data_IF_563736772148
#
_entry.id   IF_563736772148
#
_cell.length_a   1.000
_cell.length_b   1.000
_cell.length_c   1.000
_cell.angle_alpha   90.00
_cell.angle_beta   90.00
_cell.angle_gamma   90.00
#
_symmetry.space_group_name_H-M   'P 1'
#
loop_
_entity.id
_entity.type
_entity.pdbx_description
1 polymer ?
#
# COMPACT_ATOMS: atom_id res chain seq x y z
N UNK A 1 19.70 -29.79 22.17
CA UNK A 1 19.58 -29.18 23.06
C UNK A 1 18.14 -27.94 22.85
N UNK A 2 17.35 -28.05 24.16
CA UNK A 2 16.75 -27.03 24.28
C UNK A 2 17.98 -25.34 24.50
N UNK A 3 17.67 -24.38 24.12
CA UNK A 3 18.35 -23.60 24.61
C UNK A 3 18.16 -22.63 26.32
N UNK A 4 18.37 -22.33 26.88
CA UNK A 4 17.65 -21.71 28.24
C UNK A 4 16.78 -20.84 28.10
N UNK A 5 16.81 -20.08 27.25
CA UNK A 5 16.02 -18.67 26.81
C UNK A 5 14.56 -19.25 26.83
N UNK A 6 14.73 -20.88 25.32
CA UNK A 6 13.56 -21.48 25.23
C UNK A 6 12.97 -22.13 26.00
N UNK A 7 13.50 -22.74 27.52
CA UNK A 7 13.02 -23.67 28.26
C UNK A 7 12.54 -21.83 29.50
N UNK A 8 13.08 -20.67 29.60
CA UNK A 8 12.49 -19.81 30.42
C UNK A 8 10.93 -18.88 29.38
N UNK A 9 11.21 -19.29 28.51
CA UNK A 9 10.24 -18.94 27.46
C UNK A 9 9.08 -19.76 27.45
N UNK A 10 9.13 -21.23 27.67
CA UNK A 10 8.21 -22.50 27.81
C UNK A 10 7.43 -22.27 29.12
N UNK A 11 8.07 -21.86 30.25
CA UNK A 11 7.53 -21.85 31.45
C UNK A 11 6.88 -21.08 31.52
N UNK A 12 6.73 -19.79 30.96
CA UNK A 12 6.10 -18.68 30.96
C UNK A 12 4.46 -18.99 30.55
N UNK A 13 4.84 -19.71 28.96
CA UNK A 13 3.67 -20.14 28.53
C UNK A 13 2.69 -20.70 29.37
N UNK A 14 3.67 -21.96 29.70
CA UNK A 14 2.79 -23.40 30.96
C UNK A 14 2.15 -22.37 31.96
N UNK A 15 2.61 -21.60 32.53
CA UNK A 15 2.23 -20.70 33.49
C UNK A 15 1.07 -20.23 33.14
N UNK A 16 0.47 -19.34 32.20
CA UNK A 16 -0.19 -18.49 31.50
C UNK A 16 -1.30 -20.20 31.46
N UNK A 17 -1.29 -21.27 30.16
CA UNK A 17 -2.00 -22.43 29.91
C UNK A 17 -2.22 -23.02 31.50
N UNK A 18 -1.47 -22.89 33.08
CA UNK A 18 -2.04 -23.70 33.96
C UNK A 18 -3.54 -22.64 34.45
N UNK A 19 -2.84 -21.31 34.29
CA UNK A 19 -4.10 -19.96 35.24
C UNK A 19 -5.64 -20.41 34.53
N UNK A 20 -5.32 -20.63 32.88
CA UNK A 20 -6.23 -20.47 32.17
C UNK A 20 -7.37 -21.66 32.24
N UNK A 21 -7.09 -23.00 32.80
CA UNK A 21 -7.84 -24.46 33.41
C UNK A 21 -7.90 -24.91 32.03
N UNK A 22 -7.52 -24.43 30.92
CA UNK A 22 -8.29 -25.04 29.43
C UNK A 22 -7.31 -26.48 29.08
N UNK A 23 -7.56 -27.14 28.39
CA UNK A 23 -7.07 -28.37 27.83
C UNK A 23 -6.11 -27.99 26.50
N UNK A 24 -4.76 -28.64 26.23
CA UNK A 24 -4.37 -28.51 24.91
C UNK A 24 -4.50 -28.55 23.86
N UNK A 25 -5.90 -29.52 23.67
CA UNK A 25 -6.78 -29.84 22.48
C UNK A 25 -7.46 -28.99 21.93
N UNK A 26 -8.27 -27.88 23.51
CA UNK A 26 -8.78 -26.89 23.44
C UNK A 26 -8.48 -25.36 22.88
N UNK A 27 -7.00 -25.27 23.21
CA UNK A 27 -6.48 -24.26 22.81
C UNK A 27 -5.79 -24.52 21.19
N UNK A 28 -5.08 -25.48 21.13
CA UNK A 28 -5.12 -25.83 19.69
C UNK A 28 -5.77 -25.75 18.35
N UNK A 29 -6.79 -26.41 18.73
CA UNK A 29 -8.10 -26.27 17.60
C UNK A 29 -8.59 -24.31 17.62
N UNK A 30 -8.42 -23.59 18.43
CA UNK A 30 -8.57 -22.70 18.48
C UNK A 30 -7.53 -21.48 17.93
N UNK A 31 -6.86 -21.90 17.49
CA UNK A 31 -5.04 -21.36 17.64
C UNK A 31 -5.05 -21.82 16.17
N UNK A 32 -5.59 -22.95 15.52
CA UNK A 32 -5.41 -23.25 14.11
C UNK A 32 -4.02 -24.31 13.84
N UNK A 33 -3.84 -24.52 15.29
CA UNK A 33 -2.15 -25.37 15.20
C UNK A 33 -2.44 -27.22 15.78
N UNK A 34 -1.82 -27.96 15.89
CA UNK A 34 -1.77 -29.14 15.87
C UNK A 34 -1.57 -29.12 17.67
N UNK A 35 -2.02 -30.70 17.99
CA UNK A 35 -2.01 -30.69 20.06
C UNK A 35 -0.67 -30.72 19.96
N UNK A 36 0.56 -31.42 19.41
CA UNK A 36 1.95 -31.65 19.13
C UNK A 36 2.28 -30.32 18.97
N UNK A 37 2.48 -29.67 18.11
CA UNK A 37 3.05 -28.39 18.11
C UNK A 37 2.99 -27.47 19.33
N UNK A 38 1.58 -27.32 19.66
CA UNK A 38 1.21 -26.87 21.10
C UNK A 38 2.04 -27.72 22.36
N UNK A 39 2.24 -28.89 22.34
CA UNK A 39 2.87 -29.20 23.75
C UNK A 39 4.51 -28.97 23.45
N UNK A 40 5.07 -29.02 22.14
CA UNK A 40 6.34 -28.89 21.98
C UNK A 40 6.70 -27.19 22.45
N UNK A 41 5.88 -26.06 22.18
CA UNK A 41 6.01 -24.89 22.42
C UNK A 41 5.83 -24.60 24.01
N UNK A 42 5.10 -25.55 24.51
CA UNK A 42 5.09 -25.46 25.89
C UNK A 42 5.80 -26.36 26.78
N UNK A 43 6.73 -26.83 25.93
CA UNK A 43 8.09 -27.76 26.65
C UNK A 43 9.24 -27.28 26.11
N UNK A 44 9.70 -26.38 25.38
CA UNK A 44 11.16 -25.72 24.92
C UNK A 44 11.66 -26.57 23.65
N UNK A 45 11.24 -27.43 23.12
CA UNK A 45 11.41 -28.56 22.30
C UNK A 45 11.12 -27.79 21.06
N UNK A 46 10.67 -26.72 21.07
CA UNK A 46 10.46 -26.04 19.65
C UNK A 46 10.10 -24.55 19.97
N UNK A 47 10.97 -23.18 18.90
CA UNK A 47 10.44 -22.12 19.33
C UNK A 47 9.55 -21.41 18.16
N UNK A 48 8.18 -20.57 18.00
CA UNK A 48 7.47 -20.54 16.93
C UNK A 48 8.52 -19.42 16.27
N UNK A 49 8.09 -19.48 14.90
CA UNK A 49 9.20 -18.37 13.85
C UNK A 49 8.47 -17.06 14.05
N UNK A 50 7.21 -16.86 14.54
CA UNK A 50 6.48 -16.02 14.66
C UNK A 50 5.57 -15.50 15.97
N UNK A 51 5.57 -14.13 16.28
CA UNK A 51 4.83 -14.05 17.13
C UNK A 51 3.12 -14.28 17.54
N UNK A 52 2.47 -13.83 16.10
CA UNK A 52 0.85 -14.07 16.17
C UNK A 52 0.48 -15.00 16.84
N UNK A 53 1.38 -16.53 16.67
CA UNK A 53 0.42 -17.82 17.34
C UNK A 53 0.67 -17.70 18.61
N UNK A 54 2.18 -17.22 19.13
CA UNK A 54 2.35 -16.99 20.63
C UNK A 54 0.89 -15.99 21.41
N UNK A 55 1.32 -14.51 20.87
CA UNK A 55 0.02 -13.84 21.17
C UNK A 55 -1.32 -14.14 21.79
N UNK A 56 -1.69 -14.70 20.46
CA UNK A 56 -3.52 -15.93 20.63
C UNK A 56 -3.46 -16.77 21.15
N UNK A 57 -2.36 -17.43 21.35
CA UNK A 57 -2.61 -17.92 22.81
C UNK A 57 -2.38 -17.59 23.97
N UNK A 58 -1.46 -16.55 24.63
CA UNK A 58 -1.60 -15.76 25.85
C UNK A 58 -2.66 -14.92 26.22
N UNK A 59 -3.63 -14.67 24.67
CA UNK A 59 -4.63 -13.52 25.13
C UNK A 59 -5.90 -14.83 25.40
N UNK A 60 -5.86 -15.97 24.56
CA UNK A 60 -6.88 -17.04 24.62
C UNK A 60 -6.19 -17.47 26.35
N UNK A 61 -5.62 -17.44 26.74
CA UNK A 61 -5.21 -17.85 28.19
C UNK A 61 -5.32 -17.08 29.25
N UNK A 62 -5.76 -15.68 29.02
CA UNK A 62 -6.04 -14.33 29.77
C UNK A 62 -4.91 -13.58 30.73
N UNK A 63 -3.80 -13.43 29.55
CA UNK A 63 -2.97 -12.79 29.83
C UNK A 63 -3.04 -11.35 30.29
N UNK A 64 -2.47 -10.69 31.24
CA UNK A 64 -2.19 -8.95 30.99
C UNK A 64 -1.67 -8.38 30.27
N UNK A 65 -1.80 -7.11 29.78
CA UNK A 65 -1.20 -6.49 28.88
C UNK A 65 0.84 -6.41 29.24
N UNK A 66 0.87 -6.25 30.90
CA UNK A 66 2.25 -6.44 31.45
C UNK A 66 2.85 -7.82 30.80
N UNK A 67 1.93 -8.91 30.75
CA UNK A 67 2.47 -10.37 30.49
C UNK A 67 2.20 -10.98 29.28
N UNK A 68 2.30 -10.41 27.66
CA UNK A 68 2.07 -10.15 26.70
C UNK A 68 2.96 -9.55 26.30
N UNK A 69 3.99 -8.41 27.08
CA UNK A 69 4.57 -7.32 26.53
C UNK A 69 5.78 -8.84 27.52
N UNK A 70 5.73 -9.07 28.54
CA UNK A 70 6.82 -10.07 29.21
C UNK A 70 6.96 -11.44 27.91
N UNK A 71 6.13 -11.77 27.72
CA UNK A 71 5.98 -13.31 26.82
C UNK A 71 6.80 -13.05 25.62
N UNK A 72 6.72 -11.37 24.90
CA UNK A 72 7.21 -10.75 23.89
C UNK A 72 9.03 -10.63 24.06
N UNK A 73 8.67 -10.53 25.20
CA UNK A 73 10.65 -9.78 25.52
C UNK A 73 11.09 -11.45 25.24
N UNK A 74 10.57 -12.57 26.31
CA UNK A 74 11.27 -13.77 26.14
C UNK A 74 11.05 -14.33 24.61
N UNK A 75 10.37 -14.15 23.94
CA UNK A 75 10.15 -14.51 22.87
C UNK A 75 11.18 -14.76 22.15
N UNK A 76 11.60 -12.92 21.88
CA UNK A 76 12.51 -12.43 21.19
C UNK A 76 13.55 -13.17 21.13
N UNK A 77 14.32 -13.04 22.90
CA UNK A 77 15.13 -13.59 23.15
C UNK A 77 15.61 -15.56 22.96
N UNK A 78 14.20 -15.85 23.18
CA UNK A 78 14.52 -17.35 22.32
C UNK A 78 14.56 -17.73 20.79
N UNK A 79 13.85 -16.82 20.29
CA UNK A 79 14.17 -16.95 19.11
C UNK A 79 15.61 -16.43 18.20
N UNK A 80 15.79 -15.45 19.02
CA UNK A 80 17.63 -14.91 18.94
C UNK A 80 18.41 -15.86 18.95
N UNK A 81 18.30 -16.89 20.23
CA UNK A 81 19.22 -18.15 20.46
C UNK A 81 19.25 -19.61 19.42
N UNK A 82 17.62 -19.34 18.68
CA UNK A 82 17.47 -20.61 18.09
C UNK A 82 18.05 -19.86 16.72
N UNK A 83 18.18 -18.84 16.14
CA UNK A 83 19.05 -18.42 15.58
C UNK A 83 20.27 -18.16 15.49
N UNK A 84 21.03 -18.07 16.85
CA UNK A 84 22.57 -18.67 16.72
C UNK A 84 22.56 -20.38 17.00
N UNK A 85 22.08 -20.65 17.63
CA UNK A 85 21.78 -22.54 16.89
C UNK A 85 21.93 -22.46 16.06
N UNK A 86 21.28 -22.22 14.85
CA UNK A 86 21.02 -22.46 13.18
C UNK A 86 21.95 -21.94 12.63
N UNK A 87 22.92 -20.47 12.95
CA UNK A 87 24.23 -19.94 12.90
C UNK A 87 25.26 -21.14 13.54
N UNK A 88 25.32 -21.51 14.51
CA UNK A 88 26.45 -22.19 14.87
C UNK A 88 26.57 -23.86 13.86
N UNK A 89 25.43 -24.27 13.69
CA UNK A 89 25.51 -25.53 12.99
C UNK A 89 25.64 -25.03 11.41
N UNK A 90 25.78 -23.87 10.86
CA UNK A 90 26.32 -24.00 9.66
C UNK A 90 27.52 -22.74 9.24
N UNK A 91 28.60 -23.00 10.63
CA UNK A 91 30.17 -22.64 10.20
C UNK A 91 30.76 -23.84 9.51
N UNK A 92 31.56 -23.02 8.48
CA UNK A 92 31.32 -23.72 7.06
C UNK A 92 32.47 -25.01 6.85
N UNK A 93 31.77 -25.87 6.37
CA UNK A 93 33.51 -26.63 5.93
C UNK A 93 34.24 -25.84 4.61
N UNK A 94 35.12 -26.43 5.00
CA UNK A 94 36.03 -25.66 4.31
C UNK A 94 36.47 -26.34 2.63
N UNK A 95 36.18 -25.74 1.63
CA UNK A 95 36.61 -26.00 0.43
C UNK A 95 37.90 -26.69 -0.21
N UNK A 96 37.67 -27.89 -0.03
CA UNK A 96 39.30 -29.22 -0.23
C UNK A 96 38.96 -29.04 -1.61
N UNK A 97 40.40 -28.55 -1.97
CA UNK A 97 40.18 -28.40 -3.79
C UNK A 97 40.23 -30.07 -4.68
N UNK A 98 40.34 -29.65 -5.88
CA UNK A 98 39.60 -31.07 -6.76
C UNK A 98 40.84 -31.87 -6.80
N UNK A 99 40.75 -32.98 -7.19
CA UNK A 99 41.44 -33.45 -8.26
C UNK A 99 40.49 -34.19 -9.32
N UNK A 100 41.48 -34.91 -10.71
CA UNK A 100 40.23 -35.29 -10.92
C UNK A 100 40.01 -36.76 -11.49
N UNK A 101 38.74 -37.03 -12.28
CA UNK A 101 38.44 -38.55 -12.87
C UNK A 101 38.45 -38.32 -14.53
N UNK A 102 38.34 -39.23 -15.33
CA UNK A 102 38.14 -39.12 -16.54
C UNK A 102 37.00 -39.93 -16.68
N UNK A 103 36.21 -39.35 -18.09
CA UNK A 103 35.20 -39.98 -17.82
C UNK A 103 34.46 -40.96 -18.88
N UNK A 104 34.09 -41.92 -18.52
CA UNK A 104 32.92 -42.72 -19.61
C UNK A 104 31.59 -42.36 -19.40
N UNK A 105 30.54 -43.57 -19.97
CA UNK A 105 29.43 -42.89 -21.18
C UNK A 105 27.99 -42.49 -20.60
N UNK A 106 27.65 -42.04 -21.89
CA UNK A 106 26.14 -41.75 -21.70
C UNK A 106 25.20 -42.71 -22.59
N UNK A 107 24.15 -43.30 -21.73
CA UNK A 107 23.62 -44.56 -22.33
C UNK A 107 21.94 -43.67 -22.77
N UNK A 108 21.75 -44.16 -23.78
CA UNK A 108 20.26 -43.63 -24.55
C UNK A 108 19.41 -44.50 -23.84
N UNK A 109 17.52 -44.16 -23.88
CA UNK A 109 16.56 -44.14 -23.03
C UNK A 109 16.22 -45.57 -22.87
N UNK A 110 15.93 -46.24 -21.89
CA UNK A 110 14.82 -47.27 -22.17
C UNK A 110 13.33 -47.51 -21.63
N UNK A 111 12.32 -48.40 -21.97
CA UNK A 111 10.88 -48.21 -22.28
C UNK A 111 10.91 -48.53 -20.82
N UNK A 112 9.47 -48.36 -20.25
CA UNK A 112 8.53 -48.27 -19.38
C UNK A 112 7.49 -49.99 -19.01
N UNK A 113 7.47 -50.27 -18.26
CA UNK A 113 6.66 -51.67 -18.35
C UNK A 113 6.04 -51.12 -16.70
N UNK A 114 4.58 -51.67 -16.60
CA UNK A 114 3.41 -51.37 -15.89
C UNK A 114 3.12 -52.27 -14.85
N UNK A 115 2.01 -51.20 -13.97
CA UNK A 115 1.22 -51.14 -12.83
C UNK A 115 0.29 -53.00 -12.57
N UNK A 116 0.27 -53.16 -11.78
CA UNK A 116 -0.80 -54.46 -11.35
C UNK A 116 -2.12 -54.12 -11.58
N UNK A 117 -2.98 -55.39 -12.19
CA UNK A 117 -4.07 -55.62 -12.24
C UNK A 117 -5.13 -56.57 -10.55
N UNK A 118 -6.37 -55.64 -10.46
CA UNK A 118 -7.25 -56.39 -9.48
C UNK A 118 -7.78 -57.36 -10.06
N UNK A 119 -8.50 -58.48 -8.45
CA UNK A 119 -9.14 -59.61 -8.96
C UNK A 119 -10.53 -59.55 -9.34
N UNK A 120 -11.05 -60.97 -9.90
CA UNK A 120 -11.80 -61.53 -10.46
C UNK A 120 -13.06 -61.74 -9.54
N UNK A 121 -14.69 -62.34 -10.04
CA UNK A 121 -15.37 -63.05 -10.53
C UNK A 121 -16.06 -63.28 -11.66
N UNK A 122 -16.42 -64.26 -12.35
CA UNK A 122 -17.26 -64.66 -13.81
C UNK A 122 -18.47 -65.22 -13.00
N UNK A 123 -19.37 -65.66 -13.33
CA UNK A 123 -19.88 -65.72 -15.06
C UNK A 123 -21.21 -65.43 -15.55
N UNK A 124 -21.59 -65.41 -17.24
CA UNK A 124 -22.15 -65.37 -17.99
C UNK A 124 -23.44 -66.01 -17.70
N UNK A 125 -25.10 -65.60 -18.39
CA UNK A 125 -24.60 -65.91 -20.14
C UNK A 125 -25.31 -65.12 -21.10
N UNK A 126 -24.92 -65.02 -22.50
CA UNK A 126 -25.41 -64.63 -23.78
C UNK A 126 -26.42 -64.82 -24.21
N UNK A 127 -26.65 -63.27 -25.56
CA UNK A 127 -27.06 -63.69 -26.36
C UNK A 127 -27.58 -62.38 -26.94
N UNK A 128 -26.77 -62.94 -28.61
CA UNK A 128 -27.37 -62.55 -29.87
C UNK A 128 -27.59 -61.17 -30.77
N UNK A 129 -26.94 -60.69 -31.62
CA UNK A 129 -27.10 -59.25 -32.39
C UNK A 129 -28.34 -59.43 -33.44
N UNK A 130 -28.93 -58.10 -34.06
CA UNK A 130 -28.26 -57.68 -35.87
C UNK A 130 -28.20 -56.65 -35.89
N UNK A 131 -28.16 -56.80 -37.38
CA UNK A 131 -27.44 -55.79 -38.01
C UNK A 131 -28.14 -53.90 -38.55
N UNK A 132 -27.48 -52.99 -39.33
CA UNK A 132 -27.94 -51.38 -38.69
C UNK A 132 -28.68 -50.51 -40.22
N UNK A 133 -29.13 -49.42 -40.10
CA UNK A 133 -29.80 -48.49 -41.03
C UNK A 133 -30.35 -48.32 -41.52
N UNK A 134 -31.75 -47.31 -42.10
CA UNK A 134 -30.27 -46.09 -42.34
C UNK A 134 -31.43 -44.68 -42.56
N UNK A 135 -30.59 -43.49 -42.40
CA UNK A 135 -30.82 -42.08 -42.52
C UNK A 135 -32.48 -41.57 -42.81
N UNK A 136 -32.69 -40.38 -42.03
CA UNK A 136 -33.22 -39.04 -42.27
C UNK A 136 -32.35 -37.72 -42.86
N UNK A 137 -32.81 -36.68 -43.44
CA UNK A 137 -32.21 -35.48 -43.92
C UNK A 137 -32.54 -34.38 -43.74
N UNK A 138 -31.87 -32.69 -43.85
CA UNK A 138 -32.25 -31.73 -43.77
C UNK A 138 -32.18 -30.83 -42.62
N UNK A 139 -31.63 -29.77 -42.90
CA UNK A 139 -30.96 -28.93 -43.70
C UNK A 139 -30.38 -27.02 -42.93
N UNK A 140 -29.13 -26.73 -43.10
CA UNK A 140 -28.75 -25.63 -42.48
C UNK A 140 -29.18 -24.48 -43.09
N UNK A 141 -29.56 -23.29 -42.58
CA UNK A 141 -29.34 -21.87 -42.74
C UNK A 141 -30.46 -20.74 -42.07
N UNK A 142 -30.07 -19.65 -41.54
CA UNK A 142 -28.96 -18.92 -41.92
C UNK A 142 -29.19 -17.72 -41.21
N UNK A 143 -27.81 -17.06 -40.65
CA UNK A 143 -28.15 -15.49 -40.13
C UNK A 143 -28.86 -14.33 -40.78
N UNK A 144 -29.08 -13.09 -40.09
CA UNK A 144 -29.16 -12.25 -40.13
C UNK A 144 -30.41 -11.48 -40.81
N UNK A 145 -30.93 -10.28 -40.32
CA UNK A 145 -31.69 -8.91 -40.84
C UNK A 145 -33.27 -8.96 -40.94
N UNK A 146 -33.82 -7.41 -40.56
CA UNK A 146 -34.86 -7.00 -40.44
C UNK A 146 -35.17 -6.99 -38.95
N UNK A 147 -35.15 -5.88 -38.04
CA UNK A 147 -35.39 -4.48 -38.54
C UNK A 147 -36.65 -4.39 -38.73
N UNK A 148 -37.47 -3.34 -37.46
CA UNK A 148 -38.88 -2.39 -37.37
C UNK A 148 -39.79 -2.74 -37.81
N UNK A 149 -40.67 -1.74 -37.06
CA UNK A 149 -42.53 -1.93 -36.98
C UNK A 149 -42.60 -2.55 -35.66
N UNK A 150 -43.14 -2.08 -34.19
CA UNK A 150 -43.89 -0.75 -33.86
C UNK A 150 -45.18 -1.19 -33.98
N UNK A 151 -46.04 -0.47 -32.69
CA UNK A 151 -47.47 -0.16 -32.81
C UNK A 151 -48.71 -1.72 -32.85
N UNK A 152 -49.74 -1.50 -31.72
CA UNK A 152 -49.79 -0.70 -30.74
C UNK A 152 -50.82 -1.49 -29.96
N UNK A 153 -51.03 -1.14 -28.13
CA UNK A 153 -51.44 -1.22 -27.32
C UNK A 153 -52.00 -0.26 -26.98
N UNK A 154 -53.11 0.63 -27.06
CA UNK A 154 -53.30 1.81 -25.97
C UNK A 154 -55.27 2.12 -25.91
N UNK A 155 -55.16 1.52 -24.53
CA UNK A 155 -56.37 1.94 -23.74
C UNK A 155 -56.07 1.74 -22.09
N UNK A 156 -57.02 2.82 -21.27
CA UNK A 156 -57.25 3.90 -21.51
C UNK A 156 -57.74 5.07 -20.30
N UNK A 157 -57.02 5.79 -19.88
CA UNK A 157 -57.83 6.52 -18.80
C UNK A 157 -56.91 8.09 -18.15
N UNK A 158 -57.22 9.22 -19.57
CA UNK A 158 -56.88 10.80 -19.15
C UNK A 158 -58.44 11.33 -18.39
N UNK A 159 -58.63 12.02 -17.77
CA UNK A 159 -58.26 13.89 -18.48
C UNK A 159 -58.03 14.54 -16.98
N UNK A 160 -57.92 15.70 -16.87
CA UNK A 160 -56.91 16.78 -15.82
C UNK A 160 -57.56 17.61 -14.97
N UNK A 161 -56.57 18.74 -14.19
CA UNK A 161 -56.65 20.10 -14.08
C UNK A 161 -57.71 20.25 -12.90
N UNK A 162 -57.59 21.59 -12.10
CA UNK A 162 -56.22 22.64 -12.43
C UNK A 162 -56.54 23.16 -11.35
N UNK A 163 -55.19 24.60 -11.09
CA UNK A 163 -54.84 25.57 -10.50
C UNK A 163 -56.13 26.14 -9.29
N UNK A 164 -55.73 26.51 -8.29
CA UNK A 164 -56.11 27.84 -7.68
C UNK A 164 -54.81 28.57 -7.14
N UNK A 165 -54.63 29.88 -6.96
CA UNK A 165 -53.65 30.78 -6.51
C UNK A 165 -54.53 31.39 -5.79
N UNK A 166 -54.39 30.97 -4.24
CA UNK A 166 -54.80 32.30 -3.20
C UNK A 166 -54.38 33.14 -2.28
N UNK A 167 -54.19 34.32 -2.41
CA UNK A 167 -52.78 35.46 -0.99
C UNK A 167 -54.55 35.69 -0.42
N UNK A 168 -54.58 36.31 1.13
CA UNK A 168 -55.48 37.04 1.40
C UNK A 168 -55.29 36.56 2.85
N UNK A 169 -54.54 37.33 4.21
CA UNK A 169 -54.31 38.15 4.13
C UNK A 169 -54.72 39.02 5.31
N UNK A 170 -55.04 39.23 6.51
CA UNK A 170 -55.66 40.03 7.80
C UNK A 170 -56.68 39.51 8.55
N UNK A 171 -57.36 39.38 10.09
CA UNK A 171 -56.49 40.55 10.72
C UNK A 171 -56.12 40.19 12.10
N UNK A 172 -55.43 40.83 13.29
CA UNK A 172 -55.50 42.32 13.93
C UNK A 172 -54.97 42.27 15.22
N UNK A 173 -53.97 42.76 15.91
CA UNK A 173 -53.68 43.96 16.01
C UNK A 173 -54.11 44.24 17.41
N UNK A 174 -52.93 44.61 18.47
CA UNK A 174 -52.72 45.78 19.14
C UNK A 174 -51.67 44.79 20.23
N UNK A 175 -51.01 45.83 21.12
CA UNK A 175 -50.34 47.40 20.78
C UNK A 175 -49.45 47.40 21.18
N UNK A 176 -48.46 48.44 20.70
CA UNK A 176 -47.36 49.45 21.58
C UNK A 176 -46.39 48.96 22.51
N UNK A 177 -45.25 49.41 22.70
CA UNK A 177 -44.54 50.71 22.94
C UNK A 177 -43.17 50.47 21.99
N UNK A 178 -42.69 52.06 21.85
CA UNK A 178 -41.18 52.28 21.28
C UNK A 178 -39.92 52.11 21.65
N UNK A 179 -38.87 52.44 21.04
CA UNK A 179 -37.65 52.28 21.29
C UNK A 179 -37.03 53.54 21.94
N UNK A 180 -35.65 53.80 22.34
CA UNK A 180 -34.83 54.89 22.26
C UNK A 180 -33.01 54.31 22.12
N UNK A 181 -32.85 56.05 21.24
CA UNK A 181 -31.56 56.03 20.15
C UNK A 181 -30.24 56.09 21.48
N UNK A 182 -29.23 55.34 21.08
CA UNK A 182 -28.51 56.25 20.41
C UNK A 182 -27.25 55.78 19.78
N UNK A 183 -26.75 56.71 18.57
CA UNK A 183 -25.46 56.14 17.65
C UNK A 183 -24.92 58.10 17.59
N UNK A 184 -24.49 57.96 17.35
CA UNK A 184 -23.34 59.61 17.56
C UNK A 184 -23.34 60.18 16.33
N UNK A 185 -23.90 61.36 15.99
CA UNK A 185 -23.41 62.60 15.26
C UNK A 185 -23.33 63.94 15.49
N UNK A 186 -22.09 64.49 15.47
CA UNK A 186 -21.99 66.19 15.09
C UNK A 186 -20.37 66.35 14.54
N UNK A 187 -19.65 67.27 13.76
CA UNK A 187 -21.15 67.42 12.15
C UNK A 187 -19.96 68.71 11.87
N UNK A 188 -20.07 69.27 10.45
CA UNK A 188 -19.75 69.78 9.25
C UNK A 188 -18.51 70.27 8.99
N UNK A 189 -17.98 71.00 7.90
CA UNK A 189 -18.75 70.68 6.45
C UNK A 189 -17.51 71.60 5.82
N UNK A 190 -17.46 71.34 4.40
CA UNK A 190 -19.43 71.18 3.27
C UNK A 190 -19.00 70.73 1.69
N UNK A 191 -19.78 71.42 0.75
CA UNK A 191 -19.66 71.94 -0.65
C UNK A 191 -18.84 70.59 -1.99
N UNK A 192 -19.40 69.65 -2.37
CA UNK A 192 -20.21 70.66 -3.23
C UNK A 192 -19.50 69.55 -4.82
N UNK A 193 -20.11 68.84 -5.97
CA UNK A 193 -20.14 68.75 -7.10
C UNK A 193 -19.14 67.52 -7.85
N UNK A 194 -20.19 66.05 -8.07
CA UNK A 194 -20.60 65.44 -8.46
C UNK A 194 -19.15 65.00 -9.97
N UNK A 195 -19.43 63.74 -10.35
CA UNK A 195 -19.02 62.86 -11.71
C UNK A 195 -17.23 62.17 -11.63
N UNK A 196 -17.64 60.85 -11.72
CA UNK A 196 -16.82 59.79 -11.45
C UNK A 196 -16.73 60.00 -13.50
N UNK A 197 -15.60 58.84 -14.19
CA UNK A 197 -15.13 57.78 -13.75
C UNK A 197 -13.65 57.56 -14.20
N UNK A 198 -13.02 56.68 -13.90
CA UNK A 198 -12.07 55.78 -14.64
C UNK A 198 -10.54 55.97 -14.77
N UNK A 199 -9.84 54.82 -14.86
CA UNK A 199 -8.62 54.69 -14.63
C UNK A 199 -7.78 54.40 -16.12
N UNK A 200 -6.16 54.29 -16.36
CA UNK A 200 -5.59 54.08 -15.17
C UNK A 200 -3.60 55.33 -15.58
N UNK A 201 -2.92 54.17 -15.21
CA UNK A 201 -1.51 54.52 -15.25
C UNK A 201 -0.73 53.97 -16.70
N UNK A 202 0.62 53.89 -16.67
CA UNK A 202 1.83 54.96 -16.19
C UNK A 202 1.90 55.87 -16.88
N UNK A 203 3.52 56.06 -16.65
CA UNK A 203 4.30 56.26 -17.15
C UNK A 203 5.92 56.76 -16.94
N UNK A 204 6.99 57.15 -17.89
CA UNK A 204 8.20 57.00 -17.82
C UNK A 204 8.94 57.74 -16.92
N UNK A 205 10.21 57.77 -16.43
CA UNK A 205 11.77 57.63 -17.58
C UNK A 205 12.86 57.51 -15.73
N UNK A 206 14.23 57.44 -16.32
CA UNK A 206 15.57 57.27 -17.00
C UNK A 206 16.59 56.93 -16.87
N UNK A 207 17.75 56.55 -17.53
CA UNK A 207 19.08 55.92 -17.84
C UNK A 207 20.05 56.49 -17.00
N UNK A 208 20.95 56.16 -16.92
CA UNK A 208 22.50 56.02 -17.38
C UNK A 208 23.28 54.66 -17.14
N UNK A 209 24.45 55.03 -18.31
CA UNK A 209 25.56 54.26 -18.25
C UNK A 209 26.48 54.98 -19.03
N UNK A 210 28.13 54.67 -19.00
CA UNK A 210 28.55 54.01 -20.59
C UNK A 210 29.62 53.08 -20.06
N UNK A 211 30.58 52.40 -21.05
CA UNK A 211 31.34 51.79 -21.65
C UNK A 211 32.50 52.74 -22.63
N UNK A 212 33.45 52.46 -22.68
CA UNK A 212 33.88 51.53 -24.22
C UNK A 212 35.30 50.79 -23.81
N UNK A 213 35.35 49.75 -25.14
CA UNK A 213 36.28 48.76 -24.57
C UNK A 213 37.59 48.75 -25.64
N UNK A 214 38.80 47.94 -25.36
CA UNK A 214 39.95 47.74 -26.42
C UNK A 214 39.93 46.13 -26.84
N UNK A 215 40.74 45.83 -27.38
CA UNK A 215 40.71 44.40 -28.25
C UNK A 215 42.04 43.83 -29.02
N UNK A 216 42.08 42.33 -28.31
CA UNK A 216 42.90 41.25 -29.16
C UNK A 216 44.76 41.07 -28.87
N UNK A 217 44.80 39.80 -29.20
CA UNK A 217 46.19 39.46 -28.37
C UNK A 217 46.32 38.04 -28.62
N UNK A 218 47.23 37.01 -29.57
CA UNK A 218 47.52 35.80 -29.30
C UNK A 218 48.29 35.57 -28.70
N UNK A 219 48.27 34.48 -27.90
CA UNK A 219 49.61 33.36 -28.05
C UNK A 219 49.00 31.95 -27.11
N UNK A 220 49.45 30.70 -27.49
CA UNK A 220 49.33 29.34 -26.73
C UNK A 220 51.22 29.34 -26.44
N UNK A 221 50.70 28.16 -25.18
CA UNK A 221 51.71 27.41 -25.25
C UNK A 221 51.31 25.99 -24.09
N UNK A 222 51.63 25.05 -25.17
CA UNK A 222 51.29 23.56 -24.14
C UNK A 222 52.40 23.68 -23.46
N UNK A 223 52.23 23.19 -21.85
CA UNK A 223 53.27 23.18 -20.92
C UNK A 223 52.79 21.66 -20.15
N UNK A 224 53.31 20.66 -20.03
CA UNK A 224 53.21 19.39 -19.81
C UNK A 224 53.80 19.68 -18.07
N UNK A 225 52.84 19.34 -17.48
CA UNK A 225 52.92 18.97 -15.91
C UNK A 225 52.73 18.25 -15.01
N UNK A 226 53.15 17.12 -15.04
CA UNK A 226 53.31 16.57 -13.00
C UNK A 226 54.60 16.98 -12.42
N UNK A 227 53.85 17.64 -11.59
CA UNK A 227 54.15 16.28 -10.48
C UNK A 227 53.11 16.24 -9.22
N UNK A 228 53.21 15.54 -8.25
CA UNK A 228 53.90 14.88 -7.45
C UNK A 228 53.16 13.77 -6.72
N UNK A 229 54.07 12.28 -6.34
CA UNK A 229 53.28 11.29 -5.76
C UNK A 229 53.45 12.05 -4.42
N UNK A 230 51.94 11.98 -3.61
CA UNK A 230 52.49 12.15 -2.13
C UNK A 230 52.10 11.06 -1.32
N UNK A 231 52.65 10.48 0.02
CA UNK A 231 52.33 9.55 0.82
C UNK A 231 51.14 8.91 1.10
N UNK A 232 51.13 7.82 1.11
CA UNK A 232 49.95 7.15 2.10
C UNK A 232 50.42 7.32 3.03
N UNK A 233 49.22 7.98 4.28
CA UNK A 233 49.01 8.44 5.60
C UNK A 233 48.00 7.42 5.47
N UNK A 234 47.97 5.76 5.65
CA UNK A 234 46.70 5.00 5.72
C UNK A 234 45.48 5.80 7.31
N UNK A 235 44.72 7.06 6.88
CA UNK A 235 44.09 7.47 8.06
C UNK A 235 42.66 6.27 7.07
N UNK A 236 42.03 5.46 8.35
CA UNK A 236 40.75 5.15 7.90
C UNK A 236 39.96 6.73 8.27
N UNK A 237 39.86 7.30 6.97
CA UNK A 237 38.70 8.46 7.16
C UNK A 237 37.07 7.45 7.31
N UNK A 238 36.61 7.86 8.22
CA UNK A 238 34.86 7.81 8.54
C UNK A 238 34.55 8.07 7.59
N UNK A 239 33.76 7.17 6.79
CA UNK A 239 32.75 7.28 5.49
C UNK A 239 32.06 8.28 5.48
N UNK A 240 32.35 9.39 5.90
CA UNK A 240 31.22 10.60 6.85
C UNK A 240 30.32 10.99 5.23
N UNK A 241 28.84 11.40 5.75
CA UNK A 241 27.98 12.19 5.16
C UNK A 241 27.13 10.52 4.06
N UNK A 242 27.23 9.34 4.31
CA UNK A 242 26.77 8.67 3.14
C UNK A 242 24.81 8.93 3.24
N UNK A 243 24.66 9.00 2.00
CA UNK A 243 22.62 8.48 2.03
C UNK A 243 22.42 7.73 3.43
N UNK A 244 20.91 7.80 3.68
CA UNK A 244 20.29 7.30 3.70
C UNK A 244 19.69 6.15 3.39
N UNK A 245 19.43 4.89 3.79
CA UNK A 245 18.44 3.26 3.07
C UNK A 245 17.27 3.72 3.55
N UNK A 246 16.34 3.86 2.15
CA UNK A 246 14.84 3.40 2.39
C UNK A 246 14.29 2.57 2.14
N UNK A 247 13.40 1.65 2.79
CA UNK A 247 12.56 0.58 2.29
C UNK A 247 10.95 0.74 2.43
N UNK A 248 10.38 0.37 1.28
CA UNK A 248 9.06 0.67 1.12
C UNK A 248 8.48 -0.47 1.55
N UNK A 249 7.61 -0.82 2.72
CA UNK A 249 6.98 -1.24 3.44
C UNK A 249 5.08 -1.09 2.85
N UNK A 250 4.18 -1.58 2.90
CA UNK A 250 2.84 -1.74 2.04
C UNK A 250 1.85 -1.69 3.71
N UNK A 251 2.48 -0.87 4.17
CA UNK A 251 1.36 -1.28 5.75
C UNK A 251 -0.05 -0.23 5.27
N UNK A 252 -1.01 -1.39 6.07
CA UNK A 252 -2.17 -1.34 5.55
C UNK A 252 -2.87 -0.52 6.86
N UNK A 253 -3.16 0.71 7.34
CA UNK A 253 -3.27 1.36 8.68
C UNK A 253 -4.14 0.96 9.20
N UNK A 254 -5.12 1.07 8.77
CA UNK A 254 -6.83 0.77 9.57
C UNK A 254 -7.60 -0.29 8.74
N UNK A 255 -6.81 -2.05 8.45
CA UNK A 255 -7.06 -2.63 7.73
C UNK A 255 -7.28 -2.79 6.10
N UNK A 256 -7.63 -3.47 5.35
CA UNK A 256 -8.08 -3.28 3.51
C UNK A 256 -8.91 -2.52 3.47
N UNK A 257 -9.59 -1.57 4.22
CA UNK A 257 -10.85 -0.64 3.52
C UNK A 257 -10.13 0.53 2.64
N UNK A 258 -10.91 0.88 2.00
CA UNK A 258 -10.54 1.94 0.89
C UNK A 258 -9.43 0.93 -0.46
N UNK A 259 -9.06 0.66 0.06
CA UNK A 259 -7.98 -0.42 -1.23
C UNK A 259 -8.47 -0.64 -1.93
N UNK A 260 -8.33 -0.56 -3.60
CA UNK A 260 -8.85 -1.24 -4.86
C UNK A 260 -7.40 -1.93 -5.12
N UNK A 261 -7.67 -2.76 -5.78
CA UNK A 261 -6.87 -2.97 -7.41
C UNK A 261 -7.65 -3.23 -8.21
N UNK A 262 -7.37 -2.58 -9.61
CA UNK A 262 -7.73 -2.69 -10.95
C UNK A 262 -7.34 -4.02 -11.55
N UNK A 263 -8.03 -5.22 -12.03
CA UNK A 263 -7.81 -5.96 -12.63
C UNK A 263 -8.42 -6.48 -14.12
N UNK A 264 -7.82 -6.94 -14.68
CA UNK A 264 -7.93 -7.33 -16.22
C UNK A 264 -8.39 -8.97 -16.08
N UNK A 265 -9.63 -9.16 -15.71
CA UNK A 265 -10.25 -10.47 -14.73
C UNK A 265 -11.41 -10.36 -15.14
N UNK A 266 -12.23 -11.87 -15.28
CA UNK A 266 -13.09 -12.17 -14.72
C UNK A 266 -13.66 -12.08 -13.10
N UNK A 267 -14.53 -11.73 -12.28
CA UNK A 267 -14.52 -11.65 -11.31
C UNK A 267 -14.92 -13.05 -10.99
N UNK A 268 -15.29 -14.55 -11.65
CA UNK A 268 -15.62 -15.55 -11.15
C UNK A 268 -13.84 -16.37 -11.28
N UNK A 269 -12.90 -15.80 -11.77
CA UNK A 269 -11.45 -15.89 -11.83
C UNK A 269 -10.45 -15.23 -11.29
N UNK A 270 -10.89 -13.82 -10.64
CA UNK A 270 -9.76 -13.41 -9.99
C UNK A 270 -10.03 -14.46 -8.11
N UNK A 271 -8.97 -14.36 -7.76
CA UNK A 271 -8.55 -15.44 -6.00
C UNK A 271 -9.86 -14.61 -5.34
N UNK A 272 -9.69 -14.88 -3.88
CA UNK A 272 -10.19 -14.44 -2.97
C UNK A 272 -8.74 -12.92 -2.30
N UNK A 273 -9.26 -12.43 -1.87
CA UNK A 273 -8.10 -11.29 -1.39
C UNK A 273 -7.11 -11.86 -0.20
N UNK A 274 -6.53 -11.78 -0.28
CA UNK A 274 -5.32 -12.34 0.97
C UNK A 274 -5.46 -11.44 2.19
N UNK A 275 -4.41 -12.06 2.88
CA UNK A 275 -4.29 -11.19 4.30
C UNK A 275 -3.84 -9.55 3.84
N UNK A 276 -3.74 -8.50 5.16
CA UNK A 276 -3.45 -7.13 4.84
C UNK A 276 -2.01 -7.18 4.20
N UNK A 277 -1.18 -7.62 4.46
CA UNK A 277 0.57 -7.39 4.56
C UNK A 277 0.79 -7.95 2.49
N UNK A 278 -0.54 -9.11 1.85
CA UNK A 278 -0.19 -9.40 1.30
C UNK A 278 -0.67 -9.07 0.06
N UNK A 279 -1.11 -7.89 0.13
CA UNK A 279 -2.45 -7.10 -1.49
C UNK A 279 -1.54 -7.49 -2.34
N UNK A 280 -0.67 -6.47 -1.94
CA UNK A 280 0.13 -5.65 -3.07
C UNK A 280 1.02 -6.84 -3.93
N UNK A 281 1.16 -8.05 -3.20
CA UNK A 281 1.95 -8.75 -3.77
C UNK A 281 1.12 -10.08 -4.71
N UNK A 282 -0.22 -9.86 -4.00
CA UNK A 282 -1.15 -10.30 -4.88
C UNK A 282 -1.67 -9.65 -6.22
N UNK A 283 -2.07 -8.40 -6.27
CA UNK A 283 -2.24 -7.54 -7.03
C UNK A 283 -1.01 -7.31 -8.46
N UNK A 284 0.15 -7.42 -7.85
CA UNK A 284 1.04 -7.70 -8.92
C UNK A 284 1.42 -9.07 -9.43
N UNK A 285 1.19 -10.01 -9.41
CA UNK A 285 0.97 -11.45 -9.59
C UNK A 285 -0.59 -11.49 -10.52
N UNK A 286 -1.30 -10.59 -10.52
CA UNK A 286 -2.57 -10.45 -11.40
C UNK A 286 -2.29 -9.79 -12.44
N UNK A 287 -0.92 -8.71 -12.42
CA UNK A 287 -0.97 -7.68 -13.36
C UNK A 287 -1.47 -6.39 -12.85
N UNK A 288 -2.38 -5.79 -11.60
CA UNK A 288 -3.11 -4.76 -11.03
C UNK A 288 -2.41 -3.68 -11.00
N UNK A 289 -3.31 -2.82 -11.00
CA UNK A 289 -2.84 -1.46 -10.59
C UNK A 289 -3.63 -0.62 -9.79
N UNK A 290 -3.46 -0.23 -8.43
CA UNK A 290 -3.47 0.31 -7.20
C UNK A 290 -4.62 1.58 -7.49
N UNK A 291 -5.98 1.35 -7.42
CA UNK A 291 -7.19 1.72 -7.53
C UNK A 291 -7.32 3.07 -6.85
N UNK A 292 -8.07 4.50 -7.39
CA UNK A 292 -8.20 5.52 -6.38
C UNK A 292 -7.26 5.98 -5.65
N UNK A 293 -6.72 5.33 -5.00
CA UNK A 293 -5.59 6.01 -4.04
C UNK A 293 -4.28 4.71 -3.97
N UNK A 294 -3.18 5.19 -3.19
CA UNK A 294 -1.97 4.11 -3.03
C UNK A 294 -1.55 4.64 -1.55
N UNK A 295 -1.61 3.84 -0.53
CA UNK A 295 -1.03 3.99 1.04
C UNK A 295 0.27 3.50 0.89
N UNK A 296 1.22 4.11 1.31
CA UNK A 296 3.00 3.64 1.55
C UNK A 296 3.27 3.71 3.01
N UNK A 297 4.09 2.86 3.65
CA UNK A 297 4.77 3.32 4.42
C UNK A 297 6.28 3.50 3.65
N UNK A 298 7.29 3.94 4.07
CA UNK A 298 8.63 4.61 3.82
C UNK A 298 9.45 4.72 5.19
N UNK A 299 9.86 3.39 5.75
CA UNK A 299 10.94 3.59 6.40
C UNK A 299 12.34 4.00 6.21
N UNK A 300 12.71 5.23 6.96
CA UNK A 300 14.05 5.91 6.82
C UNK A 300 15.16 5.66 7.43
N UNK A 301 16.33 5.13 7.03
CA UNK A 301 17.14 4.88 8.24
C UNK A 301 18.71 5.24 7.90
N UNK A 302 19.62 5.93 8.84
CA UNK A 302 20.92 6.07 8.48
C UNK A 302 21.58 5.31 8.08
N UNK A 303 22.39 4.93 7.66
CA UNK A 303 23.92 3.86 7.35
C UNK A 303 24.94 3.92 8.52
N UNK A 304 24.47 5.31 9.40
CA UNK A 304 25.91 4.77 11.00
C UNK A 304 24.99 5.92 11.59
N UNK A 305 25.52 6.11 12.80
CA UNK A 305 25.46 6.88 14.27
C UNK A 305 25.71 8.25 13.52
N UNK A 306 26.11 8.61 12.47
CA UNK A 306 26.68 9.93 12.03
C UNK A 306 25.08 9.94 11.17
N UNK A 307 24.50 11.44 11.99
CA UNK A 307 23.13 11.79 11.63
C UNK A 307 22.95 12.52 10.52
N UNK A 308 21.73 11.96 9.54
CA UNK A 308 21.12 12.32 8.28
C UNK A 308 19.60 13.38 8.73
N UNK A 309 19.69 14.50 7.72
CA UNK A 309 18.92 15.41 8.23
C UNK A 309 18.02 15.24 6.64
N UNK A 310 16.80 14.72 6.41
CA UNK A 310 15.91 14.91 5.40
C UNK A 310 14.84 15.87 5.35
N UNK A 311 15.49 16.49 4.62
CA UNK A 311 15.32 18.18 4.21
C UNK A 311 13.92 18.34 3.36
N UNK A 312 13.61 17.59 2.26
CA UNK A 312 12.06 17.52 1.87
C UNK A 312 11.97 15.93 1.14
N UNK A 313 10.85 15.59 0.92
CA UNK A 313 10.15 14.78 0.00
C UNK A 313 9.46 15.23 -0.99
N UNK A 314 9.06 14.65 -2.20
CA UNK A 314 8.87 15.10 -3.12
C UNK A 314 7.89 14.12 -4.19
N UNK A 315 6.80 14.56 -4.58
CA UNK A 315 6.34 13.62 -5.84
C UNK A 315 6.73 13.79 -6.97
N UNK A 316 7.07 13.32 -7.73
CA UNK A 316 7.40 13.03 -9.48
C UNK A 316 6.45 12.47 -10.70
N UNK A 317 5.17 13.19 -11.01
CA UNK A 317 4.45 12.65 -11.85
C UNK A 317 5.72 12.79 -13.25
N UNK A 318 5.68 11.24 -13.78
CA UNK A 318 5.90 10.82 -15.30
C UNK A 318 5.06 11.01 -15.89
N UNK A 319 3.37 10.88 -16.22
CA UNK A 319 2.58 10.72 -16.73
C UNK A 319 1.78 10.96 -16.18
N UNK A 320 0.30 11.38 -17.40
CA UNK A 320 -1.06 11.89 -17.19
C UNK A 320 -1.72 10.96 -17.84
N UNK A 321 -2.88 10.22 -17.68
CA UNK A 321 -3.61 8.85 -19.08
C UNK A 321 -5.15 9.49 -18.24
N UNK A 322 -6.06 9.24 -19.39
CA UNK A 322 -6.87 8.56 -18.98
C UNK A 322 -7.34 7.70 -18.08
N UNK A 323 -8.37 7.40 -17.28
CA UNK A 323 -8.29 6.11 -16.37
C UNK A 323 -8.12 4.99 -16.58
N UNK A 324 -7.36 4.09 -16.49
CA UNK A 324 -7.61 2.65 -16.67
C UNK A 324 -9.22 2.10 -16.60
N UNK A 325 -9.28 1.18 -18.10
CA UNK A 325 -11.17 0.95 -18.22
C UNK A 325 -11.21 -0.16 -17.90
N UNK A 326 -10.45 -0.65 -16.13
CA UNK A 326 -10.86 -1.81 -15.66
C UNK A 326 -11.61 -2.01 -14.45
N UNK A 327 -12.52 -3.11 -14.09
CA UNK A 327 -13.70 -3.14 -12.50
C UNK A 327 -12.36 -3.18 -11.34
N UNK A 328 -12.62 -2.68 -10.28
CA UNK A 328 -12.45 -2.47 -9.05
C UNK A 328 -12.23 -3.34 -7.91
N UNK A 329 -11.39 -3.96 -7.22
CA UNK A 329 -11.55 -4.86 -6.71
C UNK A 329 -11.00 -4.39 -5.17
N UNK A 330 -12.32 -4.68 -4.39
CA UNK A 330 -12.09 -3.93 -2.69
C UNK A 330 -11.24 -4.89 -2.20
N UNK A 331 -10.34 -4.71 -1.17
CA UNK A 331 -9.48 -5.71 -0.56
C UNK A 331 -9.93 -5.90 0.88
N UNK A 332 -11.00 -4.94 1.39
CA UNK A 332 -11.57 -4.91 2.86
C UNK A 332 -12.82 -4.31 2.60
N UNK A 333 -13.79 -4.92 3.42
CA UNK A 333 -15.05 -4.37 4.09
C UNK A 333 -14.91 -4.07 4.96
N UNK A 334 -15.10 -2.65 5.52
CA UNK A 334 -14.99 -2.41 7.26
C UNK A 334 -13.82 -1.75 7.54
N UNK A 335 -13.71 -0.44 8.00
CA UNK A 335 -12.51 0.14 8.28
C UNK A 335 -12.99 0.00 9.81
N UNK A 336 -12.00 -0.30 10.56
CA UNK A 336 -11.94 -0.72 12.26
C UNK A 336 -11.77 0.74 12.38
N UNK A 337 -12.25 1.51 13.82
CA UNK A 337 -11.70 2.69 14.16
C UNK A 337 -10.66 2.67 14.92
N UNK A 338 -9.68 2.70 13.94
CA UNK A 338 -8.26 1.99 14.72
C UNK A 338 -7.46 2.60 14.32
N UNK A 339 -6.81 3.44 14.83
CA UNK A 339 -5.07 3.83 14.54
C UNK A 339 -5.11 4.70 13.15
N UNK A 340 -5.96 5.75 13.36
CA UNK A 340 -5.25 6.89 12.18
C UNK A 340 -3.83 7.33 12.48
N UNK A 341 -2.60 6.75 11.77
CA UNK A 341 -1.24 7.69 12.36
C UNK A 341 -0.84 8.72 11.38
N UNK A 342 -0.23 9.69 11.60
CA UNK A 342 0.19 10.45 11.00
C UNK A 342 0.85 10.66 9.58
N UNK A 343 -0.07 11.17 8.56
CA UNK A 343 0.55 11.20 7.53
C UNK A 343 0.40 11.92 6.57
N UNK A 344 1.54 11.88 4.87
CA UNK A 344 1.05 13.15 4.01
C UNK A 344 0.13 12.94 3.23
N UNK A 345 -0.78 13.55 2.82
CA UNK A 345 -1.57 13.51 1.58
C UNK A 345 -0.81 14.03 0.51
N UNK A 346 -1.61 13.07 -0.85
CA UNK A 346 -0.92 13.70 -1.95
C UNK A 346 -2.11 13.87 -3.24
N UNK A 347 -2.73 14.20 -3.41
CA UNK A 347 -2.90 14.65 -4.73
C UNK A 347 -2.54 14.46 -5.93
N UNK A 348 -2.83 13.33 -6.56
CA UNK A 348 -2.03 12.80 -7.91
C UNK A 348 -2.50 13.70 -8.70
N UNK A 349 -3.73 14.50 -9.15
CA UNK A 349 -4.12 15.31 -10.06
C UNK A 349 -4.06 16.89 -10.17
N UNK A 350 -3.39 17.28 -8.93
CA UNK A 350 -2.79 18.65 -9.24
C UNK A 350 -1.57 18.56 -10.23
N UNK A 351 -1.86 19.58 -10.77
CA UNK A 351 -0.66 20.50 -12.00
C UNK A 351 0.73 20.29 -11.08
N UNK A 352 0.92 20.25 -10.02
CA UNK A 352 2.33 19.96 -9.56
C UNK A 352 2.45 19.45 -7.52
N UNK A 353 1.79 17.67 -8.19
CA UNK A 353 1.84 17.67 -6.23
C UNK A 353 2.78 17.69 -5.05
N UNK A 354 2.34 17.94 -4.17
CA UNK A 354 3.08 18.62 -2.91
C UNK A 354 2.51 17.31 -2.09
N UNK A 355 3.86 16.65 -1.46
CA UNK A 355 3.00 16.25 0.53
C UNK A 355 2.30 17.24 1.20
N UNK A 356 1.36 17.04 2.08
CA UNK A 356 0.62 17.67 2.80
C UNK A 356 0.52 16.82 3.90
N UNK A 357 1.18 17.30 5.15
CA UNK A 357 1.07 16.94 6.55
C UNK A 357 -0.32 16.68 6.84
N UNK A 358 -0.51 15.49 7.35
CA UNK A 358 -2.35 15.26 8.35
C UNK A 358 -2.23 14.92 9.21
N UNK A 359 -2.54 15.70 10.53
CA UNK A 359 -2.74 14.79 11.40
C UNK A 359 -3.71 13.47 11.94
N UNK A 360 -2.43 12.70 12.75
CA UNK A 360 -3.51 11.39 12.71
C UNK A 360 -4.09 11.20 14.34
N UNK A 361 -5.17 10.02 14.41
CA UNK A 361 -6.02 10.19 15.05
C UNK A 361 -5.44 8.47 16.49
N UNK A 362 -5.27 8.59 17.33
CA UNK A 362 -5.40 7.20 18.38
C UNK A 362 -6.59 7.23 19.36
N UNK A 363 -7.54 6.96 18.84
CA UNK A 363 -8.92 7.14 19.91
C UNK A 363 -9.26 8.56 19.84
N UNK A 364 -9.11 8.94 21.42
CA UNK A 364 -9.62 10.56 21.30
C UNK A 364 -8.24 11.30 21.16
N UNK A 365 -6.87 10.75 20.65
CA UNK A 365 -5.92 11.77 21.05
C UNK A 365 -5.37 12.08 19.60
N UNK A 366 -5.20 13.40 19.78
CA UNK A 366 -4.67 13.69 17.83
C UNK A 366 -3.45 13.89 17.76
N UNK A 367 -2.48 12.84 17.16
CA UNK A 367 -1.06 12.92 16.55
C UNK A 367 -0.94 14.38 15.86
N UNK A 368 0.30 15.41 16.49
CA UNK A 368 0.11 16.12 15.33
C UNK A 368 0.57 16.11 14.44
N UNK A 369 0.58 16.91 13.29
CA UNK A 369 1.02 16.88 11.83
C UNK A 369 2.63 17.69 11.89
N UNK A 370 3.45 16.68 11.93
CA UNK A 370 4.70 16.86 11.65
C UNK A 370 5.66 17.03 10.87
N UNK A 371 5.90 18.27 9.87
CA UNK A 371 6.42 18.52 8.26
C UNK A 371 7.91 18.06 8.77
N UNK A 372 8.76 18.15 7.25
CA UNK A 372 10.05 18.21 7.12
C UNK A 372 10.77 19.38 7.54
N UNK A 373 12.00 19.51 7.81
CA UNK A 373 13.02 18.41 8.32
C UNK A 373 12.26 17.39 9.25
N UNK A 374 13.33 16.08 8.92
CA UNK A 374 13.03 15.16 9.84
C UNK A 374 14.58 14.42 9.78
N UNK A 375 14.98 13.61 10.73
CA UNK A 375 16.34 13.16 11.11
C UNK A 375 16.41 11.44 11.55
N UNK A 376 17.46 11.09 10.79
CA UNK A 376 17.93 9.81 11.41
C UNK A 376 19.22 9.13 11.54
N UNK A 377 19.73 8.12 12.26
CA UNK A 377 20.73 7.62 12.09
C UNK A 377 20.60 5.98 12.33
N UNK A 378 21.87 5.20 12.80
CA UNK A 378 21.69 3.96 12.76
C UNK A 378 20.63 3.20 13.78
N UNK A 379 20.85 4.41 14.44
CA UNK A 379 19.68 4.10 15.41
C UNK A 379 18.60 4.81 16.13
N UNK A 380 18.26 5.92 14.89
CA UNK A 380 16.98 6.51 14.88
C UNK A 380 16.52 6.19 14.05
N UNK A 381 15.42 6.06 13.74
CA UNK A 381 14.27 5.75 12.19
C UNK A 381 12.71 6.22 12.76
N UNK A 382 13.38 7.14 11.25
CA UNK A 382 11.94 7.82 11.10
C UNK A 382 11.11 7.22 10.09
N UNK A 383 9.99 6.67 9.98
CA UNK A 383 8.65 6.20 9.26
C UNK A 383 7.61 7.28 8.56
N UNK A 384 7.77 7.17 7.34
CA UNK A 384 6.65 8.14 6.93
C UNK A 384 5.58 7.33 5.97
N UNK A 385 4.31 7.58 6.20
CA UNK A 385 2.93 7.14 5.96
C UNK A 385 2.22 7.97 5.00
N UNK A 386 2.30 7.94 3.81
CA UNK A 386 1.76 8.27 2.67
C UNK A 386 0.39 8.26 2.30
N UNK A 387 -0.53 8.68 1.77
CA UNK A 387 -1.51 8.36 1.52
C UNK A 387 -1.79 9.60 -0.13
N UNK A 388 -1.83 8.71 -1.46
CA UNK A 388 -1.86 9.28 -2.65
C UNK A 388 -3.08 9.00 -3.42
N UNK A 389 -3.95 10.23 -3.86
CA UNK A 389 -4.91 9.77 -4.15
C UNK A 389 -5.04 10.34 -5.68
N UNK A 390 -6.07 10.04 -6.34
CA UNK A 390 -6.25 10.54 -7.80
C UNK A 390 -8.06 9.99 -8.13
N UNK A 391 -8.39 11.37 -8.69
CA UNK A 391 -9.96 11.52 -8.91
C UNK A 391 -9.75 11.14 -10.35
N UNK A 392 -9.26 11.59 -11.14
CA UNK A 392 -9.43 11.87 -12.72
C UNK A 392 -8.44 10.95 -13.87
N UNK A 393 -7.61 10.78 -13.11
CA UNK A 393 -6.24 9.88 -14.37
C UNK A 393 -5.89 8.64 -14.16
N UNK A 394 -4.93 7.67 -14.68
CA UNK A 394 -3.83 7.10 -14.84
C UNK A 394 -3.13 7.83 -14.59
N UNK A 395 -2.18 7.53 -13.58
CA UNK A 395 -0.63 8.42 -12.77
C UNK A 395 0.32 7.26 -12.57
N UNK A 396 1.25 7.93 -13.47
CA UNK A 396 2.28 6.97 -13.22
C UNK A 396 3.80 8.02 -12.62
N UNK A 397 4.09 8.05 -11.53
CA UNK A 397 4.84 8.57 -10.77
C UNK A 397 5.68 7.79 -9.50
N UNK A 398 6.72 8.77 -9.05
CA UNK A 398 8.00 8.31 -7.86
C UNK A 398 7.73 9.61 -7.08
N UNK A 399 9.05 9.38 -5.89
CA UNK A 399 9.47 10.16 -5.07
C UNK A 399 10.53 10.77 -5.30
N UNK A 400 10.80 11.72 -4.58
CA UNK A 400 12.44 12.33 -4.61
C UNK A 400 12.57 12.75 -2.80
N UNK A 401 13.20 11.86 -2.41
CA UNK A 401 13.63 12.21 -1.12
C UNK A 401 15.48 13.31 -0.83
N UNK A 402 15.10 14.55 -0.29
CA UNK A 402 16.47 15.64 0.03
C UNK A 402 16.95 15.39 0.87
N UNK A 403 18.26 15.00 0.92
CA UNK A 403 18.73 14.90 1.93
C UNK A 403 20.68 15.12 2.57
N UNK A 404 20.62 15.36 3.94
CA UNK A 404 22.09 16.05 3.88
C UNK A 404 22.81 15.47 5.16
N UNK A 405 24.03 15.23 5.13
CA UNK A 405 24.68 14.50 5.98
C UNK A 405 26.42 14.73 6.00
N UNK A 406 27.10 15.04 7.33
CA UNK A 406 28.34 15.50 7.20
C UNK A 406 28.72 16.78 5.94
N UNK A 407 27.96 17.07 5.86
CA UNK A 407 28.76 18.62 4.42
C UNK A 407 28.22 17.56 2.89
N UNK A 408 27.85 16.18 2.68
CA UNK A 408 27.21 16.04 1.78
C UNK A 408 26.05 16.09 1.49
N UNK A 409 25.39 16.44 0.68
CA UNK A 409 23.82 16.66 0.20
C UNK A 409 23.58 15.68 -1.01
N UNK A 410 22.31 15.34 -1.48
CA UNK A 410 21.89 14.45 -2.75
C UNK A 410 20.24 14.08 -2.34
N UNK A 411 19.98 13.64 -3.45
CA UNK A 411 18.89 13.11 -3.39
C UNK A 411 18.80 11.59 -3.89
N UNK A 412 17.43 10.92 -3.28
CA UNK A 412 17.52 9.46 -3.23
C UNK A 412 15.85 9.42 -4.16
N UNK A 413 16.03 8.36 -5.10
CA UNK A 413 15.02 7.99 -5.97
C UNK A 413 14.49 7.09 -4.90
N UNK A 414 13.08 7.08 -4.21
CA UNK A 414 12.25 6.06 -4.25
C UNK A 414 10.81 5.84 -4.65
N UNK A 415 10.96 4.87 -5.47
CA UNK A 415 10.03 3.81 -6.59
C UNK A 415 9.83 2.40 -6.33
N UNK A 416 9.32 1.63 -6.98
CA UNK A 416 9.29 0.51 -7.10
C UNK A 416 10.07 -0.45 -7.39
N UNK A 417 11.39 -0.74 -7.24
CA UNK A 417 12.08 -1.56 -7.56
C UNK A 417 12.45 -1.00 -8.77
N UNK A 418 12.81 0.63 -9.29
CA UNK A 418 13.48 0.71 -10.49
C UNK A 418 11.69 1.15 -11.35
N UNK A 419 11.13 0.73 -11.23
CA UNK A 419 9.96 1.15 -11.42
C UNK A 419 8.96 2.45 -10.98
N UNK A 420 8.44 2.82 -11.95
CA UNK A 420 7.52 4.06 -11.13
C UNK A 420 6.46 3.22 -10.24
N UNK A 421 6.09 4.06 -9.30
CA UNK A 421 4.04 4.01 -8.64
C UNK A 421 3.37 4.08 -9.96
N UNK A 422 2.00 3.43 -10.24
CA UNK A 422 1.06 3.54 -11.07
C UNK A 422 -0.11 3.64 -9.66
N UNK A 423 -0.77 4.95 -10.14
CA UNK A 423 -2.33 4.86 -9.70
C UNK A 423 -3.22 4.92 -10.75
N UNK A 424 -4.40 4.64 -10.38
CA UNK A 424 -5.65 5.33 -11.62
C UNK A 424 -6.59 5.17 -10.74
N UNK A 425 -7.76 6.47 -10.94
CA UNK A 425 -8.94 6.61 -10.38
C UNK A 425 -9.92 5.35 -10.45
N UNK A 426 -10.75 5.25 -9.24
CA UNK A 426 -11.96 4.19 -9.61
C UNK A 426 -12.82 5.20 -10.03
N UNK A 427 -13.35 6.09 -10.61
CA UNK A 427 -14.40 7.02 -10.74
C UNK A 427 -15.15 5.97 -12.22
N UNK A 428 -16.48 5.49 -11.96
CA UNK A 428 -17.30 5.02 -12.79
C UNK A 428 -17.33 3.97 -13.16
N UNK A 429 -16.40 3.19 -12.55
CA UNK A 429 -16.01 1.31 -13.31
C UNK A 429 -17.45 0.42 -12.61
N UNK A 430 -17.61 -0.72 -12.52
CA UNK A 430 -17.78 -1.96 -11.79
C UNK A 430 -17.29 -1.49 -10.86
N UNK A 431 -17.47 -1.72 -9.15
CA UNK A 431 -16.66 -2.04 -8.17
C UNK A 431 -16.95 -3.39 -7.77
N UNK A 432 -16.30 -4.24 -7.55
CA UNK A 432 -16.60 -5.57 -6.72
C UNK A 432 -15.61 -6.23 -5.10
N UNK A 433 -16.39 -6.66 -4.19
CA UNK A 433 -16.10 -6.65 -2.78
C UNK A 433 -16.47 -8.21 -2.73
N UNK A 434 -15.52 -8.46 -2.15
CA UNK A 434 -15.36 -10.23 -1.74
C UNK A 434 -16.28 -10.61 -0.57
N UNK A 435 -17.11 -11.52 -0.99
CA UNK A 435 -18.06 -12.38 -0.13
C UNK A 435 -17.84 -13.02 0.65
N UNK A 436 -17.18 -13.11 1.77
CA UNK A 436 -16.39 -14.40 2.81
C UNK A 436 -17.23 -15.76 2.55
N UNK A 437 -18.75 -15.30 2.77
CA UNK A 437 -19.66 -16.35 3.49
C UNK A 437 -19.90 -16.90 1.88
N UNK A 438 -19.93 -16.66 0.86
CA UNK A 438 -20.41 -17.15 -0.12
C UNK A 438 -19.15 -17.69 -0.93
N UNK A 439 -17.75 -16.93 -0.53
CA UNK A 439 -16.82 -17.20 -1.36
C UNK A 439 -16.66 -16.60 -2.76
N UNK A 440 -17.25 -15.49 -3.34
CA UNK A 440 -17.37 -15.07 -4.42
C UNK A 440 -16.96 -13.88 -4.72
N UNK A 441 -16.66 -13.04 -5.19
CA UNK A 441 -16.66 -11.54 -6.40
C UNK A 441 -18.28 -11.23 -5.84
N UNK A 442 -18.76 -10.30 -5.49
CA UNK A 442 -20.23 -9.64 -5.30
C UNK A 442 -20.31 -8.45 -5.97
N UNK A 443 -20.59 -8.00 -7.41
CA UNK A 443 -20.52 -6.60 -7.31
C UNK A 443 -21.62 -5.52 -6.62
N UNK A 444 -20.76 -4.38 -6.16
CA UNK A 444 -21.45 -3.48 -5.39
C UNK A 444 -22.61 -2.71 -6.26
#
# INVERSE_FOLDING_TARGET
MATPEAEEFAALLKKLKGRSGRSYGVLAGRLHVSTSTLHRYCNGDAVPGEFAPVERFARLCGATADELVEVHRRWILADAARGRGKAEAAEPEVPVAARPVEPEPAPEPVRAEPEPAPEEPEPEPVRAAPAPAPSSRWRRASARTRVLLAAAAVVALTVPAAVVVGQLKETGSDAVLGPTDRRSAEGKGADAVSASPDSPSPSVSASRSPSPSATAGSASPSVRSSPSASHTTGGTEKETGRPPTVTISSYNWEEPCGQYYLLDHDPKTVPPPPPPDSTRGWARALGGVDGGGMRLELTVQGTSEQAVVLNSLRVKVLSRRAPVQQPAFSMGEGCGSGIEPQSFDVDLDDSRPSLTPVAGKQGDETVPAKDFPFRVSSSDVEVFDLDAHVEGHDVSWYLELEWSSGGRTGTLRVDEGGKPFRTSSIAGRPEYYYRYDTSVWEKR
#
